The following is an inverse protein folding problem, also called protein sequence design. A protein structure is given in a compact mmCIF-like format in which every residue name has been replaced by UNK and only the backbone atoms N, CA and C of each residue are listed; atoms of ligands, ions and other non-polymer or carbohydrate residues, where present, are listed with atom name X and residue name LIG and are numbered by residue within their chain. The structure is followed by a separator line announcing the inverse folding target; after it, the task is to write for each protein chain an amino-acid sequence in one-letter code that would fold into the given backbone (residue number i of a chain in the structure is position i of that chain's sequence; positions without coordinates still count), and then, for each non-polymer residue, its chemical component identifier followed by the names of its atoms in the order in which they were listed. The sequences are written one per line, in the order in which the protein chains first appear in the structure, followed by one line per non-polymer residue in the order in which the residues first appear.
data_IF_679118208651
#
_entry.id   IF_679118208651
#
_cell.length_a   1.000
_cell.length_b   1.000
_cell.length_c   1.000
_cell.angle_alpha   90.00
_cell.angle_beta   90.00
_cell.angle_gamma   90.00
#
_symmetry.space_group_name_H-M   'P 1'
#
loop_
_entity.id
_entity.type
_entity.pdbx_description
1 polymer ?
#
# COMPACT_ATOMS: atom_id res chain seq x y z
N UNK A 1 4.55 -11.91 10.01
CA UNK A 1 5.07 -12.35 8.65
C UNK A 1 6.07 -13.69 8.91
N UNK A 2 6.70 -13.32 9.67
CA UNK A 2 7.87 -14.87 9.80
C UNK A 2 8.51 -15.63 10.77
N UNK A 3 7.14 -15.15 12.32
CA UNK A 3 7.35 -15.64 13.73
C UNK A 3 8.66 -15.55 14.74
N UNK A 4 9.45 -15.09 14.11
CA UNK A 4 11.01 -14.65 14.61
C UNK A 4 11.31 -13.69 14.46
N UNK A 5 12.49 -12.94 14.80
CA UNK A 5 13.45 -12.43 14.87
C UNK A 5 14.26 -12.21 13.50
N UNK A 6 14.48 -11.49 12.90
CA UNK A 6 15.03 -11.34 11.67
C UNK A 6 17.26 -11.33 11.41
N UNK A 7 17.74 -12.10 11.28
CA UNK A 7 19.27 -11.38 11.12
C UNK A 7 19.16 -10.34 10.39
N UNK A 8 20.40 -9.42 10.57
CA UNK A 8 20.77 -8.53 10.01
C UNK A 8 20.52 -8.69 8.23
N UNK A 9 20.54 -9.92 7.76
CA UNK A 9 20.65 -10.18 6.23
C UNK A 9 18.95 -10.07 6.31
N UNK A 10 18.25 -10.77 6.55
CA UNK A 10 17.29 -10.75 6.68
C UNK A 10 16.33 -9.31 6.57
N UNK A 11 17.05 -8.76 7.76
CA UNK A 11 16.63 -7.71 7.59
C UNK A 11 16.32 -6.42 6.54
N UNK A 12 17.98 -6.79 6.24
CA UNK A 12 17.96 -5.37 4.76
C UNK A 12 17.19 -5.89 3.44
N UNK A 13 17.56 -7.77 3.26
CA UNK A 13 16.34 -7.65 2.17
C UNK A 13 15.11 -7.56 2.54
N UNK A 14 14.25 -7.74 3.54
CA UNK A 14 12.76 -7.03 3.92
C UNK A 14 12.78 -5.63 3.14
N UNK A 15 13.78 -5.07 4.06
CA UNK A 15 13.56 -3.54 3.75
C UNK A 15 13.08 -3.37 2.77
N UNK A 16 14.58 -3.56 1.66
CA UNK A 16 14.85 -3.47 0.17
C UNK A 16 13.31 -3.86 -0.63
N UNK A 17 12.42 -5.34 0.09
CA UNK A 17 11.22 -5.64 -0.63
C UNK A 17 10.39 -4.59 -0.46
N UNK A 18 10.18 -3.77 0.57
CA UNK A 18 9.56 -2.60 1.05
C UNK A 18 9.44 -1.28 0.52
N UNK A 19 11.04 -1.33 0.06
CA UNK A 19 11.00 -0.18 -0.84
C UNK A 19 10.56 -0.24 -1.99
N UNK A 20 10.93 -1.37 -2.66
CA UNK A 20 10.45 -1.40 -4.19
C UNK A 20 8.51 -1.88 -4.37
N UNK A 21 8.21 -2.06 -3.49
CA UNK A 21 6.34 -2.19 -3.05
C UNK A 21 6.04 -0.69 -2.76
N UNK A 22 6.53 -0.11 -2.86
CA UNK A 22 5.68 1.58 -2.59
C UNK A 22 5.49 2.36 -3.76
N UNK A 23 5.89 2.09 -4.80
CA UNK A 23 5.17 2.71 -5.79
C UNK A 23 4.07 2.74 -6.40
N UNK A 24 3.04 3.55 -6.31
CA UNK A 24 1.63 4.12 -6.74
C UNK A 24 1.44 3.58 -8.02
N UNK A 25 0.69 2.72 -8.78
CA UNK A 25 0.35 2.31 -9.96
C UNK A 25 -0.81 3.65 -10.65
N UNK A 26 0.03 3.98 -11.64
CA UNK A 26 -0.73 5.17 -12.50
C UNK A 26 -2.35 5.04 -12.12
N UNK A 27 -3.17 4.05 -12.45
CA UNK A 27 -4.73 3.56 -12.30
C UNK A 27 -4.64 4.15 -10.74
N UNK A 28 -4.38 3.71 -9.61
CA UNK A 28 -4.48 4.02 -8.17
C UNK A 28 -4.12 5.87 -7.78
N UNK A 29 -3.30 6.56 -8.74
CA UNK A 29 -3.24 7.74 -8.64
C UNK A 29 -4.34 8.66 -9.18
N UNK A 30 -4.81 8.47 -10.38
CA UNK A 30 -5.84 8.77 -10.71
C UNK A 30 -7.13 8.83 -10.32
N UNK A 31 -7.28 7.15 -9.41
CA UNK A 31 -8.57 6.85 -8.12
C UNK A 31 -8.42 7.84 -7.17
N UNK A 32 -7.42 8.11 -6.30
CA UNK A 32 -7.02 9.40 -5.23
C UNK A 32 -7.58 10.48 -5.57
N UNK A 33 -7.17 11.10 -6.85
CA UNK A 33 -7.47 12.09 -7.32
C UNK A 33 -8.71 12.37 -7.71
N UNK A 34 -9.97 11.26 -7.91
CA UNK A 34 -10.93 11.61 -8.19
C UNK A 34 -12.15 11.01 -7.19
N UNK A 35 -11.42 11.07 -6.08
CA UNK A 35 -12.14 10.76 -4.65
C UNK A 35 -12.50 12.40 -4.08
N UNK A 36 -13.74 12.45 -4.03
CA UNK A 36 -14.59 13.81 -2.79
C UNK A 36 -13.49 14.18 -1.89
N UNK A 37 -13.23 15.67 -1.80
CA UNK A 37 -12.36 16.36 -0.98
C UNK A 37 -12.22 16.20 0.54
N UNK A 38 -14.08 15.95 0.52
CA UNK A 38 -14.59 16.25 1.90
C UNK A 38 -14.55 14.50 2.29
N UNK A 39 -14.38 13.40 2.09
CA UNK A 39 -14.41 12.04 2.34
C UNK A 39 -13.29 11.68 3.29
N UNK A 40 -13.20 11.10 4.32
CA UNK A 40 -12.32 11.06 5.58
C UNK A 40 -11.25 9.56 5.08
N UNK A 41 -10.32 10.55 5.70
CA UNK A 41 -8.84 9.59 5.23
C UNK A 41 -9.31 7.70 5.21
N UNK A 42 -10.11 7.41 6.21
CA UNK A 42 -9.79 5.98 6.71
C UNK A 42 -10.93 5.77 5.08
N UNK A 43 -11.97 6.27 4.84
CA UNK A 43 -12.93 6.01 3.96
C UNK A 43 -11.83 6.46 2.52
N UNK A 44 -10.88 6.65 2.53
CA UNK A 44 -10.27 6.92 1.49
C UNK A 44 -8.92 5.66 1.31
N UNK A 45 -8.46 5.40 2.16
CA UNK A 45 -7.57 4.81 2.48
C UNK A 45 -8.21 3.07 2.37
N UNK A 46 -9.50 2.41 2.39
CA UNK A 46 -9.96 1.65 2.80
C UNK A 46 -10.34 1.30 0.90
N UNK A 47 -10.86 2.25 0.32
CA UNK A 47 -11.31 2.31 -1.08
C UNK A 47 -10.57 2.07 -2.16
N UNK A 48 -9.01 2.60 -1.89
CA UNK A 48 -7.87 2.52 -2.57
C UNK A 48 -6.72 1.22 -2.17
N UNK A 49 -7.09 0.59 -0.70
CA UNK A 49 -6.89 -0.68 -0.61
C UNK A 49 -7.90 -1.41 -1.12
N UNK A 50 -9.13 -1.43 -1.20
CA UNK A 50 -9.89 -2.36 -2.18
C UNK A 50 -9.63 -2.56 -3.86
N UNK A 51 -9.39 -1.39 -4.39
CA UNK A 51 -8.84 -1.00 -5.54
C UNK A 51 -8.02 -1.82 -6.25
N UNK A 52 -6.57 -2.10 -5.71
CA UNK A 52 -5.79 -3.00 -5.39
C UNK A 52 -6.11 -4.24 -5.54
N UNK A 53 -6.77 -4.79 -5.05
CA UNK A 53 -7.25 -6.44 -5.16
C UNK A 53 -7.59 -6.50 -6.22
N UNK A 54 -6.37 -7.53 -6.42
CA UNK A 54 -6.32 -8.49 -8.04
C UNK A 54 -7.05 -9.32 -7.70
N UNK A 55 -7.74 -10.35 -8.74
CA UNK A 55 -8.68 -11.47 -8.80
C UNK A 55 -7.48 -12.95 -8.58
N UNK A 56 -6.48 -12.61 -8.46
CA UNK A 56 -5.60 -14.20 -7.93
C UNK A 56 -5.44 -13.57 -6.40
N UNK A 57 -5.82 -12.81 -5.97
CA UNK A 57 -5.91 -12.43 -4.11
C UNK A 57 -6.64 -13.52 -3.70
N UNK A 58 -6.39 -14.43 -3.05
CA UNK A 58 -7.25 -15.99 -2.67
C UNK A 58 -7.37 -15.97 -1.27
N UNK A 59 -7.81 -16.53 -0.18
CA UNK A 59 -7.77 -16.47 0.88
C UNK A 59 -6.61 -17.96 0.78
N UNK A 60 -5.58 -18.42 1.52
CA UNK A 60 -4.72 -17.67 2.44
C UNK A 60 -3.97 -16.55 1.93
N UNK A 61 -4.13 -15.10 2.02
CA UNK A 61 -2.86 -14.41 1.18
C UNK A 61 -1.23 -14.92 1.31
N UNK A 62 -0.68 -14.35 0.46
CA UNK A 62 0.68 -14.75 0.67
C UNK A 62 1.63 -14.22 0.84
N UNK A 63 3.01 -14.20 1.18
CA UNK A 63 3.44 -12.96 2.41
C UNK A 63 3.72 -11.71 1.25
N UNK A 64 4.12 -12.16 0.23
CA UNK A 64 4.77 -10.91 -0.95
C UNK A 64 2.69 -10.01 -0.67
N UNK A 65 1.94 -10.03 -0.67
CA UNK A 65 0.58 -9.66 -0.94
C UNK A 65 0.56 -8.80 0.40
N UNK A 66 0.62 -9.13 1.14
CA UNK A 66 1.03 -8.86 2.71
C UNK A 66 2.27 -7.59 3.06
N UNK A 67 3.10 -7.72 2.39
CA UNK A 67 4.44 -7.03 2.05
C UNK A 67 4.06 -5.61 1.36
N UNK A 68 3.23 -6.09 0.11
CA UNK A 68 2.93 -4.88 -0.68
C UNK A 68 2.03 -4.33 -0.43
N UNK A 69 1.09 -4.26 0.47
CA UNK A 69 0.04 -3.65 0.88
C UNK A 69 0.96 -2.80 2.41
N UNK A 70 1.55 -3.47 2.98
CA UNK A 70 2.39 -2.64 4.08
C UNK A 70 3.00 -1.68 3.58
N UNK A 71 3.81 -1.96 1.98
CA UNK A 71 4.89 -0.96 1.69
C UNK A 71 4.38 -0.07 1.05
N UNK A 72 2.75 0.07 0.29
CA UNK A 72 2.08 0.88 -0.31
C UNK A 72 1.26 1.82 0.16
N UNK A 73 0.97 1.24 1.40
CA UNK A 73 -0.02 1.92 2.47
C UNK A 73 0.64 3.46 3.13
N UNK A 74 1.58 3.90 3.14
CA UNK A 74 1.99 4.88 3.41
C UNK A 74 2.33 6.00 2.53
N UNK A 75 2.28 5.43 0.93
CA UNK A 75 2.78 5.90 -0.36
C UNK A 75 1.14 6.33 -0.41
N UNK A 76 0.26 6.01 -0.73
CA UNK A 76 -1.52 6.43 -0.86
C UNK A 76 -1.80 7.98 0.51
N UNK A 77 -1.03 7.49 1.75
CA UNK A 77 -1.43 8.50 2.81
C UNK A 77 -1.04 9.79 2.19
N UNK A 78 0.19 9.66 1.77
CA UNK A 78 1.00 10.82 1.53
C UNK A 78 0.58 11.52 0.35
N UNK A 79 0.44 10.33 -0.83
CA UNK A 79 -0.52 11.57 -2.00
C UNK A 79 -1.49 12.01 -1.61
N UNK A 80 -2.73 11.49 -1.27
CA UNK A 80 -3.75 11.93 -1.02
C UNK A 80 -3.57 13.28 0.10
N UNK A 81 -3.22 13.00 1.14
CA UNK A 81 -2.46 14.28 1.73
C UNK A 81 -1.83 15.30 1.09
N UNK A 82 -0.94 15.29 0.17
CA UNK A 82 -0.18 16.44 -0.83
C UNK A 82 -1.23 16.59 -1.83
N UNK A 83 -2.44 15.78 -2.77
CA UNK A 83 -2.89 16.79 -3.54
C UNK A 83 -4.45 17.18 -2.52
N UNK A 84 -4.66 17.30 -1.62
CA UNK A 84 -6.04 17.75 -0.96
C UNK A 84 -5.67 18.89 -0.68
N UNK A 85 -4.14 19.66 0.00
CA UNK A 85 -3.35 20.64 0.60
C UNK A 85 -2.97 21.11 -0.85
N UNK A 86 -2.27 20.48 -1.63
CA UNK A 86 -2.07 21.43 -2.99
C UNK A 86 -3.32 22.58 -3.45
#
# INVERSE_FOLDING_TARGET
LFGKLPSTEELQVFKDKLAAERNLPEHIERLIQSLPNNMDDMSVLRTVVSALGENTYTFHPKTEEAIRLIAITPSIIAYRKRWTRG
#
